data_IF_438265158111
#
_entry.id   IF_438265158111
#
_cell.length_a   1.000
_cell.length_b   1.000
_cell.length_c   1.000
_cell.angle_alpha   90.00
_cell.angle_beta   90.00
_cell.angle_gamma   90.00
#
_symmetry.space_group_name_H-M   'P 1'
#
loop_
_entity.id
_entity.type
_entity.pdbx_description
1 polymer ?
#
# COMPACT_ATOMS: atom_id res chain seq x y z
N UNK A 1 26.34 11.66 3.97
CA UNK A 1 25.96 9.90 4.25
C UNK A 1 24.50 10.67 5.22
N UNK A 2 22.96 9.91 5.23
CA UNK A 2 21.61 9.79 5.89
C UNK A 2 21.81 10.01 7.10
N UNK A 3 21.42 10.99 7.78
CA UNK A 3 21.73 10.96 9.00
C UNK A 3 20.21 9.99 9.79
N UNK A 4 20.16 9.49 9.07
CA UNK A 4 18.67 9.13 9.27
C UNK A 4 18.56 7.75 8.87
N UNK A 5 19.45 7.72 8.27
CA UNK A 5 19.53 5.92 7.92
C UNK A 5 19.86 5.08 9.02
N UNK A 6 20.29 5.45 9.92
CA UNK A 6 20.15 4.69 10.85
C UNK A 6 19.00 4.00 11.77
N UNK A 7 18.06 5.16 11.74
CA UNK A 7 16.85 5.10 12.50
C UNK A 7 16.17 4.26 11.45
N UNK A 8 16.13 4.43 10.10
CA UNK A 8 15.37 3.38 8.98
C UNK A 8 15.66 2.08 9.41
N UNK A 9 16.83 1.71 9.63
CA UNK A 9 17.23 0.44 9.46
C UNK A 9 16.75 -0.41 10.81
N UNK A 10 17.01 0.30 12.33
CA UNK A 10 16.15 -0.03 13.74
C UNK A 10 14.91 -0.38 13.70
N UNK A 11 13.98 0.41 12.72
CA UNK A 11 12.76 0.49 12.64
C UNK A 11 12.34 -0.19 10.99
N UNK A 12 13.02 -1.29 10.91
CA UNK A 12 12.98 -1.71 9.31
C UNK A 12 11.73 -2.71 9.19
N UNK A 13 11.12 -3.43 10.64
CA UNK A 13 10.07 -4.54 10.38
C UNK A 13 9.06 -3.41 10.62
N UNK A 14 8.33 -2.05 10.93
CA UNK A 14 7.36 -1.47 10.56
C UNK A 14 7.41 -0.51 9.56
N UNK A 15 8.50 -0.19 9.27
CA UNK A 15 9.02 1.01 8.26
C UNK A 15 9.40 0.70 6.99
N UNK A 16 8.73 0.88 6.10
CA UNK A 16 9.34 0.24 4.61
C UNK A 16 8.82 1.45 3.57
N UNK A 17 9.62 1.29 3.05
CA UNK A 17 9.52 2.33 1.53
C UNK A 17 9.19 1.74 0.10
N UNK A 18 8.57 1.71 -0.63
CA UNK A 18 7.80 1.47 -2.01
C UNK A 18 7.57 2.44 -2.55
N UNK A 19 7.38 1.95 -4.04
CA UNK A 19 6.73 2.28 -5.52
C UNK A 19 5.57 2.83 -4.95
N UNK A 20 5.00 3.88 -5.56
CA UNK A 20 4.00 4.26 -5.43
C UNK A 20 2.83 5.06 -6.77
N UNK A 21 3.94 5.74 -7.86
CA UNK A 21 3.40 6.31 -8.93
C UNK A 21 4.60 6.98 -9.75
N UNK A 22 4.43 6.89 -10.88
CA UNK A 22 5.58 7.93 -11.65
C UNK A 22 5.93 9.39 -11.71
N UNK A 23 4.40 9.49 -11.26
CA UNK A 23 3.97 10.97 -10.91
C UNK A 23 3.21 11.31 -10.25
N UNK A 24 2.86 12.55 -9.64
CA UNK A 24 1.70 12.65 -8.37
C UNK A 24 0.07 13.04 -8.86
N UNK A 25 0.30 13.12 -10.48
CA UNK A 25 -0.90 12.87 -11.26
C UNK A 25 -0.64 11.74 -11.89
N UNK A 26 -1.88 10.52 -11.96
CA UNK A 26 -2.07 9.34 -12.69
C UNK A 26 -2.06 9.91 -14.04
N UNK A 27 -1.34 8.88 -15.02
CA UNK A 27 -1.29 8.33 -16.11
C UNK A 27 -1.11 7.28 -16.73
N UNK A 28 -2.61 6.38 -17.04
CA UNK A 28 -2.79 5.87 -17.20
C UNK A 28 -1.55 5.21 -18.24
N UNK A 29 -1.20 5.80 -19.90
CA UNK A 29 -0.09 5.24 -20.80
C UNK A 29 0.75 5.34 -20.26
N UNK A 30 1.42 6.32 -19.50
CA UNK A 30 2.77 5.61 -18.61
C UNK A 30 2.85 5.12 -18.16
N UNK A 31 1.80 5.13 -16.84
CA UNK A 31 2.10 3.07 -16.52
C UNK A 31 1.71 2.16 -16.69
N UNK A 32 1.21 2.08 -17.80
CA UNK A 32 0.79 0.86 -18.90
C UNK A 32 1.88 0.51 -19.69
N UNK A 33 3.18 1.57 -19.75
CA UNK A 33 4.47 1.28 -20.51
C UNK A 33 5.12 0.86 -19.66
N UNK A 34 5.28 -0.83 -20.04
CA UNK A 34 6.31 -1.19 -19.44
C UNK A 34 8.05 -0.96 -19.72
N UNK A 35 8.51 -0.22 -20.18
CA UNK A 35 9.61 0.55 -20.15
C UNK A 35 9.93 1.34 -19.52
N UNK A 36 8.81 2.56 -19.16
CA UNK A 36 8.69 3.64 -18.78
C UNK A 36 8.90 3.21 -17.06
N UNK A 37 7.97 2.42 -17.00
CA UNK A 37 7.23 2.25 -15.74
C UNK A 37 8.83 1.07 -15.25
N UNK A 38 9.43 0.47 -15.59
CA UNK A 38 10.44 -0.29 -15.44
C UNK A 38 11.71 0.77 -15.01
N UNK A 39 11.85 1.82 -16.13
CA UNK A 39 13.40 2.97 -15.75
C UNK A 39 12.72 3.52 -14.00
N UNK A 40 11.22 4.05 -13.93
CA UNK A 40 10.60 4.67 -13.41
C UNK A 40 11.27 4.35 -11.45
N UNK A 41 11.17 3.16 -11.58
CA UNK A 41 10.81 1.66 -10.64
C UNK A 41 12.02 1.95 -9.91
N UNK A 42 13.02 1.17 -11.30
CA UNK A 42 14.68 0.96 -10.84
C UNK A 42 15.11 2.24 -10.20
N UNK A 43 15.06 3.47 -10.57
CA UNK A 43 15.56 4.79 -10.03
C UNK A 43 15.09 4.76 -8.97
N UNK A 44 13.79 4.56 -8.27
CA UNK A 44 13.04 4.92 -6.91
C UNK A 44 13.42 4.14 -6.22
N UNK A 45 13.62 2.62 -6.58
CA UNK A 45 14.24 1.50 -6.05
C UNK A 45 16.25 1.58 -5.56
N UNK A 46 16.97 2.39 -6.53
CA UNK A 46 17.73 2.49 -6.42
C UNK A 46 17.99 3.98 -5.03
N UNK A 47 17.22 5.08 -5.29
CA UNK A 47 17.15 6.02 -4.20
C UNK A 47 16.94 5.48 -2.80
N UNK A 48 15.82 4.53 -2.83
CA UNK A 48 15.64 3.96 -1.47
C UNK A 48 16.56 3.07 -0.83
N UNK A 49 17.52 2.22 -1.53
CA UNK A 49 18.84 1.58 -1.69
C UNK A 49 19.55 2.54 -0.71
N UNK A 50 19.84 3.71 -1.38
CA UNK A 50 20.72 4.88 -0.58
C UNK A 50 20.11 5.50 0.65
N UNK A 51 18.82 5.92 0.15
CA UNK A 51 18.11 6.40 1.58
C UNK A 51 17.94 5.81 2.64
N UNK A 52 17.41 4.62 2.62
CA UNK A 52 16.77 3.81 3.60
C UNK A 52 17.45 2.80 3.96
N UNK A 53 18.26 1.91 2.81
CA UNK A 53 18.64 0.79 3.02
C UNK A 53 18.55 -0.09 2.04
N UNK A 54 18.47 -1.44 2.04
CA UNK A 54 17.84 -2.60 1.17
C UNK A 54 17.16 -3.05 1.89
N UNK A 55 16.95 -2.79 2.68
CA UNK A 55 16.28 -3.77 4.01
C UNK A 55 15.04 -3.23 4.74
N UNK A 56 15.05 -1.91 3.96
CA UNK A 56 13.68 -1.26 4.38
C UNK A 56 12.95 -0.94 2.71
N UNK A 57 13.20 -2.00 1.80
CA UNK A 57 12.44 -1.54 1.09
C UNK A 57 10.64 -2.77 1.12
N UNK A 58 9.76 -2.25 0.74
CA UNK A 58 8.40 -2.73 0.77
C UNK A 58 8.71 -3.65 -0.03
N UNK A 59 8.06 -5.13 0.23
CA UNK A 59 7.53 -6.24 -0.69
C UNK A 59 6.32 -6.25 -0.98
N UNK A 60 5.62 -5.49 -0.48
CA UNK A 60 4.06 -5.04 -0.93
C UNK A 60 3.89 -3.65 -1.41
N UNK A 61 3.35 -3.47 -2.19
CA UNK A 61 2.62 -2.29 -2.98
C UNK A 61 1.35 -1.83 -3.22
N UNK A 62 1.52 -0.57 -3.20
CA UNK A 62 0.04 0.01 -3.40
C UNK A 62 0.32 1.24 -4.34
N UNK A 63 0.19 0.55 -5.65
CA UNK A 63 -0.26 1.28 -7.12
C UNK A 63 -1.11 2.69 -6.81
N UNK A 64 -0.61 3.72 -7.03
CA UNK A 64 -1.43 4.96 -7.56
C UNK A 64 -2.87 4.37 -8.48
N UNK A 65 -4.20 4.62 -8.23
CA UNK A 65 -4.95 4.55 -8.73
C UNK A 65 -5.54 2.71 -8.72
N UNK A 66 -4.68 2.08 -7.62
CA UNK A 66 -4.81 0.29 -8.11
C UNK A 66 -4.57 -0.26 -9.20
N UNK A 67 -3.90 0.49 -10.06
CA UNK A 67 -3.54 0.05 -11.98
C UNK A 67 -2.42 -0.27 -12.08
N UNK A 68 -2.41 -1.21 -12.90
CA UNK A 68 -1.52 -2.15 -13.31
C UNK A 68 -1.47 -3.04 -14.62
N UNK A 69 -1.08 -3.18 -15.54
CA UNK A 69 -1.01 -4.01 -16.39
C UNK A 69 -0.63 -5.37 -16.08
N UNK A 70 -0.94 -6.49 -16.64
CA UNK A 70 -0.21 -7.91 -16.31
C UNK A 70 1.68 -7.67 -16.43
N UNK A 71 1.59 -7.33 -17.46
CA UNK A 71 2.82 -7.08 -17.73
C UNK A 71 3.38 -6.43 -16.59
N UNK A 72 3.41 -5.07 -16.11
CA UNK A 72 3.83 -4.63 -14.89
C UNK A 72 3.74 -5.14 -13.56
N UNK A 73 2.56 -6.08 -13.36
CA UNK A 73 2.46 -6.97 -12.40
C UNK A 73 3.76 -7.81 -12.28
N UNK A 74 3.93 -8.75 -13.21
CA UNK A 74 5.19 -9.56 -13.68
C UNK A 74 6.50 -8.71 -13.58
N UNK A 75 6.59 -8.07 -13.89
CA UNK A 75 7.52 -7.26 -13.86
C UNK A 75 8.03 -7.40 -11.88
N UNK A 76 6.98 -6.86 -10.83
CA UNK A 76 7.19 -6.36 -10.42
C UNK A 76 7.61 -8.00 -9.50
N UNK A 77 6.39 -8.26 -9.54
CA UNK A 77 6.93 -10.02 -8.79
C UNK A 77 8.43 -10.15 -9.00
N UNK A 78 9.56 -10.36 -10.10
CA UNK A 78 10.39 -10.91 -10.44
C UNK A 78 11.31 -9.71 -9.89
N UNK A 79 10.76 -8.30 -9.15
CA UNK A 79 11.37 -7.80 -8.25
C UNK A 79 11.45 -7.88 -6.75
N UNK A 80 10.95 -8.80 -6.46
CA UNK A 80 10.37 -9.41 -5.38
C UNK A 80 9.66 -8.49 -4.73
N UNK A 81 8.47 -7.85 -5.34
CA UNK A 81 7.41 -7.51 -4.98
C UNK A 81 6.21 -9.22 -4.43
N UNK A 82 6.21 -9.18 -3.66
CA UNK A 82 4.97 -10.40 -3.79
C UNK A 82 3.34 -10.49 -3.59
N UNK A 83 3.42 -9.01 -2.73
CA UNK A 83 1.71 -8.48 -2.65
C UNK A 83 1.47 -7.01 -3.15
N UNK A 84 0.22 -7.01 -4.24
CA UNK A 84 -0.49 -5.59 -4.23
C UNK A 84 -1.64 -5.50 -3.29
N UNK A 85 -1.80 -4.05 -2.97
CA UNK A 85 -3.03 -3.68 -2.24
C UNK A 85 -3.54 -2.96 -2.86
N UNK A 86 -5.04 -3.49 -2.89
CA UNK A 86 -5.93 -3.11 -3.78
C UNK A 86 -7.10 -2.24 -3.59
N UNK A 87 -7.92 -2.20 -4.07
CA UNK A 87 -8.78 -1.01 -3.36
C UNK A 87 -9.87 -1.35 -2.45
N UNK A 88 -10.33 -0.28 -1.78
CA UNK A 88 -11.44 -0.59 -0.65
C UNK A 88 -12.57 -0.36 -1.16
N UNK A 89 -12.75 0.29 -2.53
CA UNK A 89 -14.41 0.16 -3.35
C UNK A 89 -14.52 -0.74 -4.21
N UNK A 90 -15.48 -0.52 -5.54
CA UNK A 90 -15.82 -1.53 -6.15
C UNK A 90 -14.66 -1.70 -7.67
N UNK A 91 -13.92 -0.66 -7.95
CA UNK A 91 -13.26 -0.35 -8.99
C UNK A 91 -12.28 -1.79 -9.29
N UNK A 92 -11.96 -2.23 -10.43
CA UNK A 92 -11.16 -3.13 -11.25
C UNK A 92 -9.64 -2.91 -9.99
N UNK A 93 -8.91 -3.40 -9.62
CA UNK A 93 -7.64 -3.26 -9.08
C UNK A 93 -6.77 -4.43 -10.04
N UNK A 94 -5.38 -3.35 -10.69
CA UNK A 94 -4.77 -4.54 -11.19
C UNK A 94 -4.99 -4.82 -12.16
N UNK A 95 -6.27 -4.37 -13.25
CA UNK A 95 -6.51 -5.34 -14.48
C UNK A 95 -6.57 -6.73 -14.13
N UNK A 96 -7.70 -6.82 -12.39
CA UNK A 96 -7.96 -8.36 -12.76
C UNK A 96 -9.15 -8.44 -13.13
N UNK A 97 -9.03 -10.15 -13.57
CA UNK A 97 -10.73 -10.41 -14.37
C UNK A 97 -11.64 -9.86 -13.35
N UNK A 98 -13.14 -9.56 -13.73
CA UNK A 98 -14.08 -9.33 -12.94
C UNK A 98 -14.21 -10.50 -11.91
N UNK A 99 -14.28 -11.81 -12.44
CA UNK A 99 -14.40 -12.88 -11.13
C UNK A 99 -13.26 -12.91 -10.26
N UNK A 100 -12.32 -12.45 -10.48
CA UNK A 100 -11.07 -12.25 -9.25
C UNK A 100 -11.31 -11.15 -8.08
N UNK A 101 -11.54 -10.20 -9.08
CA UNK A 101 -11.47 -8.77 -8.34
C UNK A 101 -13.16 -9.26 -6.99
N UNK A 102 -14.33 -9.57 -7.75
CA UNK A 102 -15.07 -10.03 -6.87
C UNK A 102 -15.08 -11.27 -5.76
N UNK A 103 -13.72 -11.98 -5.86
CA UNK A 103 -13.49 -12.69 -4.90
C UNK A 103 -12.44 -12.56 -4.14
N UNK A 104 -11.94 -11.23 -4.60
CA UNK A 104 -11.22 -10.30 -3.40
C UNK A 104 -11.70 -9.79 -2.58
N UNK A 105 -13.04 -8.91 -2.97
CA UNK A 105 -13.78 -7.91 -2.15
C UNK A 105 -14.12 -9.35 -1.18
N UNK A 106 -14.74 -10.55 -1.32
CA UNK A 106 -15.35 -11.27 -0.43
C UNK A 106 -14.58 -12.04 0.87
N UNK A 107 -13.24 -12.34 0.06
CA UNK A 107 -12.16 -13.23 0.95
C UNK A 107 -10.96 -12.27 1.30
N UNK A 108 -10.94 -11.06 1.02
CA UNK A 108 -9.95 -10.14 1.20
C UNK A 108 -8.72 -10.14 0.86
N UNK A 109 -8.46 -11.33 0.54
CA UNK A 109 -6.55 -11.88 -0.59
C UNK A 109 -7.37 -12.94 -1.20
N UNK A 110 -6.40 -12.74 -2.26
CA UNK A 110 -6.61 -14.00 -3.71
C UNK A 110 -4.83 -13.99 -3.86
N UNK A 111 -4.31 -14.98 -4.34
CA UNK A 111 -3.31 -15.30 -5.34
C UNK A 111 -3.40 -15.39 -6.60
N UNK A 112 -2.54 -14.82 -7.73
CA UNK A 112 -3.31 -14.63 -9.12
C UNK A 112 -2.05 -14.35 -9.61
N UNK A 113 -1.38 -15.52 -10.76
CA UNK A 113 -0.70 -15.83 -11.43
C UNK A 113 0.59 -14.96 -10.32
N UNK A 114 1.30 -15.69 -9.47
CA UNK A 114 2.20 -15.75 -8.47
C UNK A 114 2.41 -14.42 -7.41
N UNK A 115 1.34 -13.87 -8.24
CA UNK A 115 1.19 -12.35 -7.10
C UNK A 115 -0.33 -12.42 -6.07
N UNK A 116 0.23 -12.19 -5.09
CA UNK A 116 -0.82 -11.96 -4.04
C UNK A 116 -1.64 -10.41 -4.18
N UNK A 117 -2.59 -10.30 -3.84
CA UNK A 117 -3.40 -8.87 -3.64
C UNK A 117 -4.33 -8.99 -2.25
N UNK A 118 -4.26 -8.09 -2.02
CA UNK A 118 -5.00 -7.87 -0.31
C UNK A 118 -5.78 -6.94 -0.57
N UNK A 119 -6.55 -7.26 -0.17
CA UNK A 119 -7.32 -5.41 -0.39
C UNK A 119 -7.55 -4.80 1.40
N UNK A 120 -7.52 -3.07 0.73
CA UNK A 120 -7.74 -2.53 1.52
C UNK A 120 -8.82 -2.86 2.62
N UNK A 121 -8.93 -2.51 3.95
CA UNK A 121 -9.94 -2.66 4.36
C UNK A 121 -10.34 -1.26 5.09
N UNK A 122 -9.84 0.14 5.45
CA UNK A 122 -10.26 1.47 5.79
C UNK A 122 -9.22 2.12 5.40
N UNK A 123 -10.05 3.01 4.85
CA UNK A 123 -9.33 4.17 4.20
C UNK A 123 -9.78 5.14 5.10
N UNK A 124 -8.68 6.28 5.86
CA UNK A 124 -8.89 7.31 6.73
C UNK A 124 -9.87 8.59 6.30
N UNK A 125 -9.76 8.69 5.07
CA UNK A 125 -10.57 10.11 4.12
C UNK A 125 -12.03 9.68 4.38
N UNK A 126 -12.23 8.70 3.93
CA UNK A 126 -13.48 8.20 4.11
C UNK A 126 -14.55 8.18 4.94
N UNK A 127 -13.52 7.60 6.26
CA UNK A 127 -14.41 7.47 7.58
C UNK A 127 -15.16 9.05 8.11
N UNK A 128 -16.53 8.82 8.02
CA UNK A 128 -17.01 9.55 8.53
C UNK A 128 -17.65 9.66 10.13
N UNK A 129 -17.45 8.63 10.54
CA UNK A 129 -17.48 8.38 12.23
C UNK A 129 -16.76 7.05 12.61
N UNK A 130 -15.43 6.76 13.01
CA UNK A 130 -14.69 6.25 13.29
C UNK A 130 -14.40 5.60 14.43
N UNK A 131 -15.45 6.33 15.38
CA UNK A 131 -15.76 4.40 16.36
C UNK A 131 -17.10 3.10 15.45
N UNK A 132 -17.49 3.89 14.69
CA UNK A 132 -18.77 2.73 14.00
C UNK A 132 -17.89 2.00 13.35
N UNK A 133 -17.11 2.39 11.91
CA UNK A 133 -16.43 2.12 11.46
C UNK A 133 -14.90 1.08 11.57
N UNK A 134 -14.47 1.64 12.63
CA UNK A 134 -13.25 0.68 13.32
C UNK A 134 -14.10 -0.55 14.05
N UNK A 135 -14.81 -0.34 14.92
CA UNK A 135 -16.16 -1.73 15.59
C UNK A 135 -16.46 -2.73 14.34
N UNK A 136 -16.14 -2.28 13.34
CA UNK A 136 -16.80 -3.28 11.91
C UNK A 136 -16.07 -3.90 11.33
N UNK A 137 -14.33 -3.77 11.36
CA UNK A 137 -13.38 -4.58 10.88
C UNK A 137 -13.15 -5.88 10.87
N UNK A 138 -13.08 -6.58 10.48
CA UNK A 138 -12.63 -8.19 10.76
C UNK A 138 -11.44 -8.08 11.68
N UNK A 139 -11.75 -9.11 12.52
CA UNK A 139 -10.94 -9.70 13.58
C UNK A 139 -9.71 -10.53 12.94
N UNK A 140 -8.98 -10.23 11.93
CA UNK A 140 -7.83 -10.85 11.32
C UNK A 140 -6.85 -9.29 10.81
N UNK A 141 -6.00 -9.62 10.08
CA UNK A 141 -5.58 -8.44 9.44
C UNK A 141 -6.19 -7.49 8.83
N UNK A 142 -6.01 -6.61 8.75
CA UNK A 142 -6.80 -5.12 8.50
C UNK A 142 -5.70 -4.25 7.78
N UNK A 143 -5.71 -4.08 6.72
CA UNK A 143 -4.87 -3.06 5.56
C UNK A 143 -5.64 -1.53 6.31
N UNK A 144 -4.78 -0.69 6.81
CA UNK A 144 -5.00 0.82 6.84
C UNK A 144 -4.54 1.63 6.18
N UNK A 145 -5.22 2.69 5.47
CA UNK A 145 -3.89 3.61 5.11
C UNK A 145 -4.65 5.21 4.80
N UNK A 146 -3.71 6.06 5.22
CA UNK A 146 -4.12 7.08 4.70
C UNK A 146 -2.88 8.54 3.86
N UNK A 147 -3.31 9.14 3.40
CA UNK A 147 -2.38 10.37 2.45
C UNK A 147 -2.24 10.99 3.81
N UNK A 148 -0.83 11.80 3.37
CA UNK A 148 -0.27 12.67 4.51
C UNK A 148 -0.83 14.12 4.19
N UNK A 149 -1.13 14.47 3.25
CA UNK A 149 -1.95 15.54 3.28
C UNK A 149 -3.22 16.00 4.30
N UNK A 150 -3.82 14.24 4.28
CA UNK A 150 -4.89 14.48 5.35
C UNK A 150 -4.33 15.23 6.75
N UNK A 151 -3.01 14.64 7.21
CA UNK A 151 -2.63 14.89 8.22
C UNK A 151 -2.39 16.34 8.73
N UNK A 152 -2.42 16.83 7.45
CA UNK A 152 -2.00 18.62 7.85
C UNK A 152 -2.98 19.32 8.48
N UNK A 153 -4.02 18.98 8.66
CA UNK A 153 -5.41 19.63 9.37
C UNK A 153 -5.92 19.04 10.13
N UNK A 154 -6.25 19.89 11.76
CA UNK A 154 -6.64 19.17 13.21
C UNK A 154 -7.51 17.94 13.09
N UNK A 155 -8.71 18.49 12.01
CA UNK A 155 -9.72 17.00 12.13
C UNK A 155 -8.99 15.63 11.02
N UNK A 156 -8.24 15.94 10.46
CA UNK A 156 -7.21 14.44 9.81
C UNK A 156 -6.03 14.16 11.30
N UNK A 157 -5.60 14.56 11.88
CA UNK A 157 -4.89 14.58 12.69
C UNK A 157 -5.78 13.69 14.25
N UNK A 158 -6.88 14.67 14.42
CA UNK A 158 -7.86 13.56 15.67
C UNK A 158 -8.10 12.60 14.78
N UNK A 159 -8.86 12.32 13.61
CA UNK A 159 -8.90 10.77 13.44
C UNK A 159 -7.66 10.07 13.43
N UNK A 160 -6.54 10.08 12.89
CA UNK A 160 -5.60 9.48 12.81
C UNK A 160 -5.23 9.22 14.36
N UNK A 161 -4.87 10.32 15.50
CA UNK A 161 -4.69 9.34 16.70
C UNK A 161 -5.90 8.65 17.29
N UNK A 162 -7.10 8.81 16.92
CA UNK A 162 -7.83 8.11 17.73
C UNK A 162 -7.84 6.63 17.03
N UNK A 163 -7.73 6.91 15.70
CA UNK A 163 -7.53 5.57 15.36
C UNK A 163 -6.04 4.50 15.72
N UNK A 164 -5.09 5.44 16.19
CA UNK A 164 -4.31 4.97 16.59
C UNK A 164 -4.55 4.50 18.24
N UNK A 165 -4.76 5.05 18.78
CA UNK A 165 -5.36 4.80 20.70
C UNK A 165 -6.64 3.35 20.41
N UNK A 166 -7.74 3.05 19.21
CA UNK A 166 -8.11 2.00 18.63
C UNK A 166 -7.54 1.00 18.99
N UNK A 167 -6.65 0.62 17.88
CA UNK A 167 -5.84 -0.31 17.47
C UNK A 167 -4.66 -0.64 19.12
N UNK A 168 -4.41 0.80 19.70
CA UNK A 168 -3.84 -0.23 21.01
C UNK A 168 -4.17 -0.57 21.63
N UNK A 169 -5.54 -0.41 21.87
CA UNK A 169 -6.43 -0.29 22.94
C UNK A 169 -7.24 -2.03 22.58
N UNK A 170 -7.19 -2.27 21.71
CA UNK A 170 -7.25 -3.93 20.87
C UNK A 170 -6.32 -4.52 20.71
N UNK A 171 -4.92 -4.22 21.19
CA UNK A 171 -4.07 -4.50 21.11
C UNK A 171 -3.44 -5.31 20.40
N UNK A 172 -3.19 -4.81 18.47
CA UNK A 172 -3.29 -4.80 17.41
C UNK A 172 -2.33 -4.63 17.19
N UNK A 173 -1.15 -5.62 16.26
CA UNK A 173 0.20 -5.41 15.98
C UNK A 173 0.27 -5.07 14.61
N UNK A 174 1.12 -3.91 14.72
CA UNK A 174 1.27 -2.91 13.43
C UNK A 174 2.46 -3.61 13.05
N UNK A 175 2.11 -4.57 11.86
CA UNK A 175 3.86 -4.16 10.93
C UNK A 175 3.48 -4.71 9.57
N UNK A 176 4.52 -4.79 8.53
CA UNK A 176 4.54 -4.27 7.40
C UNK A 176 3.91 -6.22 6.70
N UNK A 177 3.04 -6.27 5.84
CA UNK A 177 2.53 -7.48 5.59
C UNK A 177 2.76 -7.61 3.79
#
# INVERSE_FOLDING_TARGET
SNKFKKDFLENKDWLQFGFHAIKPAFDKAETSNIIIFSKAYEHLDSCIGIFAGRENKASALRLHYYYATPKVVSFLHKKGINRLLAADDDRISYSLPKRLNDSLRKANTISFNGMNYRRTNLRMEKMLFPPVELRNLPNDTVVFFTHECQLNGKRGKLKFDYCLWFFNKQKCKFRFI
#
